data_IF_608222289670
#
_entry.id   IF_608222289670
#
_cell.length_a   1.000
_cell.length_b   1.000
_cell.length_c   1.000
_cell.angle_alpha   90.00
_cell.angle_beta   90.00
_cell.angle_gamma   90.00
#
_symmetry.space_group_name_H-M   'P 1'
#
loop_
_entity.id
_entity.type
_entity.pdbx_description
1 polymer ?
#
# COMPACT_ATOMS: atom_id res chain seq x y z
N UNK A 1 13.45 -22.72 89.33
CA UNK A 1 14.25 -21.54 88.97
C UNK A 1 15.08 -21.41 88.09
N UNK A 2 14.79 -21.74 86.68
CA UNK A 2 16.05 -21.94 85.67
C UNK A 2 15.64 -21.87 84.36
N UNK A 3 16.38 -20.13 83.78
CA UNK A 3 15.38 -20.02 82.33
C UNK A 3 16.08 -20.97 81.48
N UNK A 4 15.04 -21.37 80.53
CA UNK A 4 15.62 -21.93 79.26
C UNK A 4 15.80 -20.91 78.25
N UNK A 5 16.81 -20.05 77.63
CA UNK A 5 17.38 -19.21 76.52
C UNK A 5 16.21 -19.89 75.30
N UNK A 6 15.82 -19.41 74.60
CA UNK A 6 15.07 -20.05 73.23
C UNK A 6 16.43 -19.56 71.80
N UNK A 7 17.10 -20.59 71.27
CA UNK A 7 17.82 -20.30 70.35
C UNK A 7 16.85 -19.49 68.99
N UNK A 8 17.88 -18.32 69.34
CA UNK A 8 17.31 -17.05 67.95
C UNK A 8 17.44 -18.00 66.52
N UNK A 9 16.25 -17.57 65.43
CA UNK A 9 17.37 -18.13 64.44
C UNK A 9 17.42 -17.29 63.51
N UNK A 10 18.89 -16.57 63.09
CA UNK A 10 18.72 -15.50 62.36
C UNK A 10 18.15 -15.86 60.65
N UNK A 11 17.29 -15.06 60.47
CA UNK A 11 17.21 -14.81 58.72
C UNK A 11 18.02 -15.32 57.93
N UNK A 12 18.38 -16.45 57.27
CA UNK A 12 18.84 -16.71 56.02
C UNK A 12 19.35 -15.28 55.02
N UNK A 13 19.98 -14.44 55.10
CA UNK A 13 20.42 -13.30 54.46
C UNK A 13 20.90 -13.70 53.22
N UNK A 14 20.26 -13.94 51.67
CA UNK A 14 20.61 -14.73 51.06
C UNK A 14 22.48 -13.85 50.56
N UNK A 15 23.56 -14.32 49.96
CA UNK A 15 24.48 -14.00 49.92
C UNK A 15 24.46 -13.69 48.50
N UNK A 16 25.68 -12.39 48.03
CA UNK A 16 25.57 -11.09 47.01
C UNK A 16 25.40 -12.11 45.77
N UNK A 17 26.01 -13.50 45.46
CA UNK A 17 26.22 -14.35 44.33
C UNK A 17 24.42 -14.87 44.00
N UNK A 18 24.01 -15.28 45.14
CA UNK A 18 22.44 -15.52 44.92
C UNK A 18 21.44 -14.58 44.61
N UNK A 19 21.45 -13.46 45.53
CA UNK A 19 21.12 -12.25 44.69
C UNK A 19 20.91 -11.78 43.71
N UNK A 20 22.46 -11.94 42.72
CA UNK A 20 22.72 -11.85 41.47
C UNK A 20 22.26 -12.65 40.57
N UNK A 21 22.46 -13.99 40.55
CA UNK A 21 21.84 -15.27 39.72
C UNK A 21 20.66 -15.30 40.04
N UNK A 22 19.67 -14.95 40.92
CA UNK A 22 17.91 -14.77 41.28
C UNK A 22 17.28 -13.14 40.34
N UNK A 23 18.47 -12.35 39.96
CA UNK A 23 18.13 -11.31 39.62
C UNK A 23 18.16 -11.51 38.18
N UNK A 24 19.25 -11.64 37.56
CA UNK A 24 19.06 -12.29 36.26
C UNK A 24 18.08 -13.74 35.29
N UNK A 25 18.07 -14.69 36.21
CA UNK A 25 16.50 -15.88 36.57
C UNK A 25 15.76 -14.88 36.21
N UNK A 26 15.32 -14.22 37.24
CA UNK A 26 14.08 -12.97 37.60
C UNK A 26 13.65 -12.48 36.07
N UNK A 27 15.10 -11.62 35.82
CA UNK A 27 15.10 -10.88 34.51
C UNK A 27 14.41 -11.86 33.06
N UNK A 28 15.34 -12.44 32.89
CA UNK A 28 15.13 -13.88 31.74
C UNK A 28 13.49 -14.15 31.70
N UNK A 29 13.11 -14.74 33.05
CA UNK A 29 11.40 -15.29 32.75
C UNK A 29 10.74 -14.04 33.05
N UNK A 30 10.82 -12.20 33.18
CA UNK A 30 9.77 -11.71 32.68
C UNK A 30 10.05 -11.11 31.29
N UNK A 31 11.31 -10.96 31.43
CA UNK A 31 11.93 -10.72 29.68
C UNK A 31 10.91 -12.41 28.69
N UNK A 32 10.94 -13.41 29.13
CA UNK A 32 10.71 -14.11 28.15
C UNK A 32 9.13 -14.70 28.10
N UNK A 33 8.38 -14.19 29.21
CA UNK A 33 6.86 -14.66 29.53
C UNK A 33 6.77 -13.34 28.94
N UNK A 34 6.84 -11.66 28.81
CA UNK A 34 6.34 -10.91 27.79
C UNK A 34 6.50 -11.29 26.80
N UNK A 35 7.48 -11.47 25.87
CA UNK A 35 7.67 -12.07 24.44
C UNK A 35 6.79 -12.50 24.19
N UNK A 36 6.43 -14.14 24.94
CA UNK A 36 5.72 -15.20 25.04
C UNK A 36 4.03 -14.44 25.02
N UNK A 37 3.94 -13.74 25.70
CA UNK A 37 2.52 -13.15 25.67
C UNK A 37 2.11 -12.80 24.48
N UNK A 38 2.69 -11.79 24.04
CA UNK A 38 3.13 -10.84 22.95
C UNK A 38 2.73 -11.70 21.65
N UNK A 39 3.33 -12.67 21.37
CA UNK A 39 3.41 -13.34 20.11
C UNK A 39 2.35 -14.19 20.69
N UNK A 40 1.55 -14.35 21.57
CA UNK A 40 0.50 -15.62 21.39
C UNK A 40 -0.80 -14.40 20.66
N UNK A 41 -0.87 -13.07 21.67
CA UNK A 41 -1.87 -12.14 21.25
C UNK A 41 -1.96 -11.74 20.03
N UNK A 42 -0.66 -11.63 19.02
CA UNK A 42 -0.28 -11.61 17.73
C UNK A 42 -1.16 -12.75 17.15
N UNK A 43 -0.84 -13.93 16.98
CA UNK A 43 -1.44 -14.85 16.97
C UNK A 43 -2.92 -14.77 17.10
N UNK A 44 -3.36 -14.59 18.09
CA UNK A 44 -4.63 -14.90 17.89
C UNK A 44 -5.34 -13.42 17.31
N UNK A 45 -4.98 -12.53 17.46
CA UNK A 45 -5.51 -11.03 16.21
C UNK A 45 -4.93 -11.60 15.20
N UNK A 46 -4.22 -12.15 14.27
CA UNK A 46 -4.05 -13.08 13.01
C UNK A 46 -5.44 -13.62 13.09
N UNK A 47 -5.30 -14.76 13.67
CA UNK A 47 -6.45 -16.24 13.23
C UNK A 47 -8.08 -15.19 12.77
N UNK A 48 -7.97 -14.60 14.40
CA UNK A 48 -9.04 -13.55 13.97
C UNK A 48 -9.61 -12.64 13.09
N UNK A 49 -8.74 -11.82 12.75
CA UNK A 49 -8.38 -11.34 11.42
C UNK A 49 -8.72 -12.36 10.05
N UNK A 50 -8.17 -13.74 9.98
CA UNK A 50 -8.31 -14.18 9.05
C UNK A 50 -9.25 -14.89 8.93
N UNK A 51 -10.00 -14.85 10.10
CA UNK A 51 -11.51 -15.70 9.28
C UNK A 51 -12.05 -14.46 8.87
N UNK A 52 -12.07 -13.30 8.65
CA UNK A 52 -13.12 -12.37 8.12
C UNK A 52 -12.74 -12.18 6.21
N UNK A 53 -11.82 -13.12 6.29
CA UNK A 53 -10.76 -13.32 4.48
C UNK A 53 -12.09 -14.23 3.90
N UNK A 54 -12.72 -15.09 4.56
CA UNK A 54 -14.27 -15.14 3.69
C UNK A 54 -15.03 -14.95 2.98
N UNK A 55 -15.32 -13.83 3.51
CA UNK A 55 -16.14 -12.53 2.76
C UNK A 55 -15.57 -11.28 1.82
N UNK A 56 -16.45 -11.78 0.59
CA UNK A 56 -16.04 -10.75 -0.12
C UNK A 56 -16.05 -9.21 0.37
N UNK A 57 -15.41 -8.69 -0.56
CA UNK A 57 -14.67 -7.45 -0.18
C UNK A 57 -14.66 -6.68 1.62
N UNK A 58 -14.37 -7.88 2.07
CA UNK A 58 -14.31 -6.90 3.39
C UNK A 58 -12.39 -6.74 3.62
N UNK A 59 -12.05 -5.79 4.06
CA UNK A 59 -10.85 -5.12 4.14
C UNK A 59 -9.61 -6.58 4.51
N UNK A 60 -10.02 -7.30 5.06
CA UNK A 60 -9.03 -8.49 5.30
C UNK A 60 -9.13 -9.54 4.13
N UNK A 61 -9.72 -9.28 3.52
CA UNK A 61 -9.68 -10.27 1.75
C UNK A 61 -8.85 -9.65 0.69
N UNK A 62 -9.18 -7.96 0.76
CA UNK A 62 -8.26 -7.16 -0.53
C UNK A 62 -6.68 -7.48 0.82
N UNK A 63 -6.68 -7.24 2.23
CA UNK A 63 -5.12 -7.47 2.59
C UNK A 63 -4.47 -8.64 2.13
N UNK A 64 -5.45 -9.20 1.98
CA UNK A 64 -4.77 -11.05 1.73
C UNK A 64 -4.46 -10.84 0.30
N UNK A 65 -5.09 -10.70 -0.76
CA UNK A 65 -5.24 -10.38 -1.98
C UNK A 65 -4.32 -9.07 -2.53
N UNK A 66 -3.52 -8.21 -1.78
CA UNK A 66 -2.39 -7.36 -1.63
C UNK A 66 -1.21 -8.89 -1.72
N UNK A 67 -1.36 -9.09 -0.42
CA UNK A 67 -0.43 -10.06 0.11
C UNK A 67 0.03 -11.03 -1.06
N UNK A 68 -1.39 -11.85 -1.62
CA UNK A 68 -0.85 -12.64 -2.12
C UNK A 68 -0.20 -12.35 -3.74
N UNK A 69 -0.61 -11.24 -4.09
CA UNK A 69 0.14 -10.05 -5.13
C UNK A 69 1.38 -9.74 -4.71
N UNK A 70 2.03 -9.44 -4.02
CA UNK A 70 3.17 -9.42 -3.00
C UNK A 70 4.11 -10.56 -3.39
N UNK A 71 3.95 -11.89 -2.86
CA UNK A 71 3.79 -13.71 -2.69
C UNK A 71 3.83 -14.28 -3.82
N UNK A 72 3.96 -13.51 -5.72
CA UNK A 72 3.20 -14.24 -6.91
C UNK A 72 4.72 -14.84 -7.59
N UNK A 73 5.53 -15.82 -6.31
CA UNK A 73 6.48 -16.19 -6.97
C UNK A 73 6.77 -17.16 -8.00
N UNK A 74 7.10 -16.52 -8.98
CA UNK A 74 7.42 -17.70 -10.03
C UNK A 74 8.42 -19.04 -9.66
N UNK A 75 8.86 -19.89 -10.81
CA UNK A 75 9.51 -21.28 -10.64
C UNK A 75 10.78 -20.69 -9.65
N UNK A 76 11.41 -19.36 -9.81
CA UNK A 76 12.71 -19.27 -9.15
C UNK A 76 12.32 -18.05 -7.75
N UNK A 77 11.20 -18.12 -7.05
CA UNK A 77 10.96 -17.30 -6.17
C UNK A 77 11.48 -15.91 -6.47
N UNK A 78 10.87 -15.15 -7.22
CA UNK A 78 11.17 -13.91 -6.83
C UNK A 78 9.81 -13.38 -8.06
N UNK A 79 9.42 -12.62 -8.04
CA UNK A 79 7.71 -11.70 -8.65
C UNK A 79 6.75 -11.26 -7.98
N UNK A 80 6.75 -9.95 -8.46
CA UNK A 80 5.24 -9.63 -7.89
C UNK A 80 4.44 -9.40 -8.82
N UNK A 81 2.76 -9.49 -8.82
CA UNK A 81 1.73 -9.42 -9.57
C UNK A 81 1.49 -7.62 -9.70
N UNK A 82 1.75 -6.96 -10.29
CA UNK A 82 1.72 -5.57 -9.82
C UNK A 82 0.11 -5.72 -10.79
N UNK A 83 -0.12 -6.33 -11.80
CA UNK A 83 -1.67 -6.60 -12.05
C UNK A 83 -2.50 -7.03 -11.41
N UNK A 84 -2.34 -7.84 -10.54
CA UNK A 84 -3.44 -8.33 -9.55
C UNK A 84 -3.80 -7.54 -8.14
N UNK A 85 -2.28 -6.72 -7.66
CA UNK A 85 -1.89 -5.44 -6.88
C UNK A 85 -2.99 -4.51 -7.18
N UNK A 86 -2.93 -3.97 -8.73
CA UNK A 86 -3.39 -2.72 -9.11
C UNK A 86 -5.00 -2.58 -8.92
N UNK A 87 -5.20 -4.29 -9.32
CA UNK A 87 -6.66 -4.69 -9.76
C UNK A 87 -7.45 -4.50 -8.20
N UNK A 88 -6.78 -4.67 -7.44
CA UNK A 88 -6.97 -5.08 -5.50
C UNK A 88 -7.31 -3.67 -5.21
N UNK A 89 -6.22 -2.61 -5.71
CA UNK A 89 -6.40 -1.43 -4.96
C UNK A 89 -7.47 -0.66 -5.45
N UNK A 90 -7.37 -0.96 -7.14
CA UNK A 90 -8.81 -0.43 -7.95
C UNK A 90 -10.42 -0.35 -6.95
N UNK A 91 -10.16 -1.45 -6.77
CA UNK A 91 -11.37 -2.27 -5.91
C UNK A 91 -11.69 -1.41 -4.36
N UNK A 92 -11.13 -1.19 -3.97
CA UNK A 92 -11.31 -0.93 -2.57
C UNK A 92 -11.96 0.61 -2.66
N UNK A 93 -13.14 0.91 -2.36
CA UNK A 93 -14.12 1.58 -2.83
C UNK A 93 -13.39 3.33 -1.96
N UNK A 94 -12.79 3.92 -0.89
CA UNK A 94 -12.30 4.94 -0.42
C UNK A 94 -11.12 4.98 0.93
N UNK A 95 -10.39 6.38 0.66
CA UNK A 95 -9.53 6.36 1.73
C UNK A 95 -9.74 5.54 3.24
N UNK A 96 -11.13 5.98 3.62
CA UNK A 96 -11.24 5.26 5.15
C UNK A 96 -11.85 3.50 4.64
N UNK A 97 -11.90 2.99 3.55
CA UNK A 97 -12.00 1.47 3.01
C UNK A 97 -10.31 1.37 3.14
N UNK A 98 -9.33 2.39 2.51
CA UNK A 98 -8.37 1.49 2.18
C UNK A 98 -7.05 1.61 3.96
N UNK A 99 -7.57 2.35 4.37
CA UNK A 99 -7.11 2.88 6.23
C UNK A 99 -7.68 1.14 7.20
N UNK A 100 -8.37 1.04 6.78
CA UNK A 100 -9.40 -0.58 7.21
C UNK A 100 -8.27 -1.86 6.74
N UNK A 101 -7.57 -1.96 5.22
CA UNK A 101 -7.56 -2.87 4.72
C UNK A 101 -6.06 -2.44 5.41
N UNK A 102 -5.02 -1.94 5.18
CA UNK A 102 -4.18 -1.36 6.06
C UNK A 102 -3.80 -2.30 7.25
N UNK A 103 -4.95 -1.53 8.14
CA UNK A 103 -5.08 -2.07 9.30
C UNK A 103 -5.36 -3.80 9.71
N UNK A 104 -5.68 -4.11 8.89
CA UNK A 104 -5.87 -5.78 8.43
C UNK A 104 -4.74 -5.86 7.73
N UNK A 105 -4.07 -5.62 7.06
CA UNK A 105 -2.90 -6.21 6.49
C UNK A 105 -1.68 -5.97 8.03
N UNK A 106 -1.90 -5.32 8.57
CA UNK A 106 -0.57 -5.42 9.49
C UNK A 106 -0.96 -6.18 10.68
N UNK A 107 -2.36 -6.85 11.01
CA UNK A 107 -3.04 -7.78 12.00
C UNK A 107 -2.72 -9.11 11.41
N UNK A 108 -2.41 -9.27 10.33
CA UNK A 108 -2.63 -10.51 9.38
C UNK A 108 -1.39 -11.26 9.39
N UNK A 109 -0.47 -10.06 9.10
CA UNK A 109 1.29 -10.09 9.04
C UNK A 109 1.88 -9.46 9.33
N UNK A 110 1.43 -9.13 10.64
CA UNK A 110 2.65 -7.88 11.04
C UNK A 110 3.29 -7.24 10.44
N UNK A 111 3.00 -7.12 9.03
CA UNK A 111 4.24 -5.47 8.30
C UNK A 111 3.75 -5.12 8.35
N UNK A 112 3.98 -3.80 7.53
CA UNK A 112 3.47 -2.53 7.13
C UNK A 112 3.63 -2.51 5.49
N UNK A 113 1.96 -2.74 4.65
CA UNK A 113 1.72 -2.57 3.72
C UNK A 113 2.58 -1.71 2.45
N UNK A 114 2.48 -0.68 2.97
CA UNK A 114 3.51 0.60 2.38
C UNK A 114 4.97 0.15 2.20
N UNK A 115 5.46 -0.41 3.20
CA UNK A 115 6.81 -0.87 3.47
C UNK A 115 7.05 -1.97 2.26
N UNK A 116 6.32 -3.18 2.73
CA UNK A 116 5.78 -4.05 1.04
C UNK A 116 6.14 -3.73 0.07
N UNK A 117 4.79 -3.00 -0.16
CA UNK A 117 4.80 -2.65 -1.66
C UNK A 117 5.88 -1.47 -2.35
N UNK A 118 6.72 -0.90 -1.51
CA UNK A 118 7.89 0.13 -1.64
C UNK A 118 9.05 -1.28 -1.91
N UNK A 119 8.69 -2.18 -0.65
CA UNK A 119 10.03 -3.13 -0.86
C UNK A 119 10.00 -4.30 -2.36
N UNK A 120 8.87 -4.71 -3.04
CA UNK A 120 8.57 -5.49 -4.01
C UNK A 120 8.06 -4.72 -5.52
N UNK A 121 8.01 -3.07 -5.60
CA UNK A 121 7.65 -2.31 -6.55
C UNK A 121 9.07 -1.78 -6.68
N UNK A 122 9.40 -1.56 -8.58
CA UNK A 122 10.16 -0.29 -8.75
C UNK A 122 9.52 1.21 -8.83
N UNK A 123 10.33 2.14 -8.50
CA UNK A 123 10.15 3.71 -8.03
C UNK A 123 8.38 3.79 -9.19
N UNK A 124 8.04 3.37 -10.27
CA UNK A 124 7.47 3.93 -11.31
C UNK A 124 6.14 3.26 -10.80
N UNK A 125 6.08 1.68 -10.36
CA UNK A 125 5.23 0.91 -10.28
C UNK A 125 4.35 1.66 -8.78
N UNK A 126 5.76 1.71 -7.62
CA UNK A 126 5.40 2.64 -6.26
C UNK A 126 4.52 3.44 -6.32
N UNK A 127 5.13 4.51 -7.12
CA UNK A 127 4.25 5.75 -7.34
C UNK A 127 2.82 5.37 -8.35
N UNK A 128 2.86 4.64 -9.31
CA UNK A 128 1.52 4.57 -9.83
C UNK A 128 0.34 4.11 -8.67
N UNK A 129 0.87 3.53 -7.71
CA UNK A 129 0.02 2.59 -6.85
C UNK A 129 -0.55 3.54 -5.61
N UNK A 130 0.75 4.33 -5.22
CA UNK A 130 0.37 5.40 -4.90
C UNK A 130 -0.90 6.63 -5.01
N UNK A 131 -0.75 6.50 -6.68
CA UNK A 131 -1.87 7.41 -7.18
C UNK A 131 -2.95 7.07 -7.29
N UNK A 132 -3.10 5.52 -7.28
CA UNK A 132 -4.44 4.97 -7.38
C UNK A 132 -5.03 5.27 -5.41
N UNK A 133 -4.05 5.16 -4.85
CA UNK A 133 -5.00 5.24 -3.38
C UNK A 133 -5.27 6.28 -2.86
N UNK A 134 -4.37 7.24 -3.31
CA UNK A 134 -4.46 9.00 -3.37
C UNK A 134 -5.57 9.73 -4.43
N UNK A 135 -6.02 9.11 -5.29
CA UNK A 135 -7.43 9.21 -6.23
C UNK A 135 -9.00 9.09 -5.57
N UNK A 136 -8.70 8.24 -4.38
CA UNK A 136 -9.67 7.65 -3.63
C UNK A 136 -10.31 8.57 -2.85
N UNK A 137 -12.17 8.31 -2.76
CA UNK A 137 -13.06 9.49 -2.12
C UNK A 137 -12.02 9.20 -0.58
N UNK A 138 -12.78 10.20 0.00
CA UNK A 138 -12.56 10.30 1.73
C UNK A 138 -13.49 8.81 2.19
N UNK A 139 -14.75 8.54 1.89
CA UNK A 139 -15.87 8.21 2.55
C UNK A 139 -16.22 7.12 1.55
N UNK A 140 -16.78 6.23 1.58
CA UNK A 140 -17.24 5.44 0.65
C UNK A 140 -19.04 5.41 0.09
N UNK A 141 -19.40 6.46 1.08
CA UNK A 141 -20.77 6.76 0.55
C UNK A 141 -20.99 8.28 -0.10
N UNK A 142 -19.72 8.99 -0.29
CA UNK A 142 -19.55 10.30 -1.09
C UNK A 142 -19.96 9.85 -2.57
N UNK A 143 -20.67 10.50 -3.06
CA UNK A 143 -20.86 10.51 -4.48
C UNK A 143 -18.81 10.85 -4.86
N UNK A 144 -18.78 10.04 -6.16
CA UNK A 144 -17.53 10.19 -5.98
C UNK A 144 -17.06 11.29 -6.30
N UNK A 145 -16.41 12.61 -6.21
CA UNK A 145 -16.37 14.12 -6.19
C UNK A 145 -16.32 13.83 -8.03
N UNK A 146 -17.21 14.47 -8.82
CA UNK A 146 -16.89 14.72 -10.15
C UNK A 146 -15.71 14.90 -10.26
N UNK A 147 -14.41 14.58 -11.35
CA UNK A 147 -12.94 15.39 -11.38
C UNK A 147 -12.63 16.92 -11.48
N UNK A 148 -12.00 17.30 -10.40
CA UNK A 148 -11.87 19.05 -10.46
C UNK A 148 -11.60 19.65 -11.76
N UNK A 149 -11.66 21.24 -12.28
CA UNK A 149 -10.91 21.57 -13.12
C UNK A 149 -9.43 21.77 -12.57
N UNK A 150 -8.96 21.81 -11.51
CA UNK A 150 -7.77 21.79 -11.02
C UNK A 150 -6.94 20.69 -11.36
N UNK A 151 -7.43 18.96 -10.96
CA UNK A 151 -7.36 17.38 -11.14
C UNK A 151 -7.32 17.81 -13.01
N UNK A 152 -7.64 17.86 -13.99
CA UNK A 152 -7.36 18.32 -15.28
C UNK A 152 -6.31 18.90 -15.54
N UNK A 153 -6.01 19.93 -14.70
CA UNK A 153 -4.97 20.92 -15.41
C UNK A 153 -3.67 20.09 -15.00
N UNK A 154 -3.82 19.33 -13.97
CA UNK A 154 -2.47 18.38 -12.96
C UNK A 154 -2.03 17.54 -14.30
N UNK A 155 -3.53 16.51 -14.56
CA UNK A 155 -3.03 15.27 -15.42
C UNK A 155 -2.63 15.93 -16.73
N UNK A 156 -2.84 17.37 -17.32
CA UNK A 156 -2.48 18.15 -18.28
C UNK A 156 -0.82 17.80 -18.21
N UNK A 157 -0.40 18.83 -17.06
CA UNK A 157 0.98 18.89 -16.94
C UNK A 157 1.85 17.69 -16.80
N UNK A 158 0.96 16.57 -16.16
CA UNK A 158 1.71 15.17 -15.53
C UNK A 158 1.91 14.13 -17.60
N UNK A 159 0.58 14.86 -18.28
CA UNK A 159 1.02 14.35 -19.80
C UNK A 159 2.29 15.35 -20.63
N UNK A 160 2.25 16.42 -20.33
CA UNK A 160 3.40 17.23 -21.20
C UNK A 160 4.62 17.20 -20.75
N UNK A 161 4.96 16.39 -19.57
CA UNK A 161 5.89 15.97 -18.58
C UNK A 161 6.57 14.70 -19.02
N UNK A 162 5.34 13.70 -19.47
CA UNK A 162 5.48 12.63 -19.94
C UNK A 162 5.67 12.48 -21.76
N UNK A 163 5.37 13.64 -22.34
CA UNK A 163 5.67 13.85 -23.82
C UNK A 163 7.30 14.12 -23.83
N UNK A 164 7.46 15.14 -22.57
CA UNK A 164 9.27 16.15 -22.78
C UNK A 164 10.04 15.38 -22.22
N UNK A 165 9.86 14.29 -21.98
CA UNK A 165 11.16 13.47 -21.61
C UNK A 165 12.01 13.73 -22.32
N UNK A 166 13.58 14.04 -21.60
CA UNK A 166 14.78 13.67 -22.47
C UNK A 166 15.92 12.63 -21.56
N UNK A 167 16.34 11.82 -22.30
CA UNK A 167 17.04 10.94 -21.82
C UNK A 167 18.18 11.20 -22.51
N UNK A 168 19.59 12.48 -21.55
CA UNK A 168 20.57 12.81 -21.63
C UNK A 168 20.66 13.93 -22.84
N UNK A 169 20.08 13.54 -24.06
CA UNK A 169 19.98 14.31 -25.43
C UNK A 169 18.89 13.84 -26.78
N UNK A 170 18.43 12.88 -25.83
CA UNK A 170 17.51 11.93 -27.01
C UNK A 170 16.10 12.32 -26.22
N UNK A 171 15.15 12.72 -26.88
CA UNK A 171 13.92 12.90 -26.95
C UNK A 171 13.24 11.67 -26.75
N UNK A 172 12.50 11.22 -25.66
CA UNK A 172 11.48 9.94 -25.42
C UNK A 172 10.19 10.42 -24.73
N UNK A 173 9.56 8.94 -24.89
CA UNK A 173 7.66 9.32 -24.01
C UNK A 173 8.46 8.33 -22.47
N UNK A 174 7.74 8.80 -21.68
CA UNK A 174 7.26 7.89 -20.54
C UNK A 174 5.86 7.10 -20.04
N UNK A 175 5.32 6.67 -21.43
CA UNK A 175 4.32 5.73 -21.42
C UNK A 175 3.85 5.17 -20.38
N UNK A 176 4.82 4.89 -18.52
CA UNK A 176 4.12 4.24 -17.48
C UNK A 176 3.55 5.42 -17.10
N UNK A 177 3.81 6.95 -17.38
CA UNK A 177 3.70 7.94 -16.86
C UNK A 177 2.29 8.36 -17.27
N UNK A 178 2.21 8.50 -18.79
CA UNK A 178 0.86 8.47 -19.57
C UNK A 178 -0.15 7.19 -18.60
N UNK A 179 0.21 6.00 -18.84
CA UNK A 179 -0.07 5.07 -18.21
C UNK A 179 -0.89 5.11 -17.04
N UNK A 180 -0.24 6.06 -16.21
CA UNK A 180 -0.71 6.06 -14.98
C UNK A 180 -1.72 7.29 -14.72
N UNK A 181 -1.56 8.12 -15.64
CA UNK A 181 -2.42 9.61 -15.92
C UNK A 181 -3.58 8.90 -16.06
N UNK A 182 -4.17 7.59 -17.10
CA UNK A 182 -5.44 7.64 -17.68
C UNK A 182 -5.66 6.42 -16.70
N UNK A 183 -4.75 5.66 -15.81
CA UNK A 183 -5.74 4.86 -14.99
C UNK A 183 -6.37 5.57 -13.82
N UNK A 184 -5.41 6.78 -13.36
CA UNK A 184 -6.25 7.59 -12.66
C UNK A 184 -7.82 8.46 -13.01
N UNK A 185 -8.00 8.42 -14.20
CA UNK A 185 -9.42 9.09 -15.20
C UNK A 185 -10.32 8.26 -14.79
N UNK A 186 -11.69 8.92 -14.36
CA UNK A 186 -12.39 8.28 -13.81
C UNK A 186 -13.80 7.80 -14.61
N UNK A 187 -13.86 8.51 -16.31
CA UNK A 187 -14.67 8.61 -16.93
C UNK A 187 -13.62 8.89 -18.37
N UNK A 188 -14.29 9.02 -19.65
CA UNK A 188 -13.83 9.50 -20.91
C UNK A 188 -14.23 10.50 -20.78
N UNK A 189 -15.32 11.41 -20.26
CA UNK A 189 -15.07 12.96 -19.77
C UNK A 189 -14.41 12.95 -19.35
N UNK A 190 -13.38 12.64 -18.02
CA UNK A 190 -12.01 13.29 -17.52
C UNK A 190 -11.10 13.17 -18.83
N UNK A 191 -11.06 12.66 -19.88
CA UNK A 191 -10.24 12.22 -20.66
C UNK A 191 -10.15 13.87 -21.51
N UNK A 192 -11.19 13.66 -22.10
CA UNK A 192 -11.70 15.25 -22.72
C UNK A 192 -11.74 16.58 -22.14
N UNK A 193 -12.02 16.23 -20.54
CA UNK A 193 -11.84 17.93 -19.94
C UNK A 193 -10.52 18.16 -19.75
N UNK A 194 -9.60 16.88 -19.40
CA UNK A 194 -7.77 16.76 -19.73
C UNK A 194 -7.31 16.96 -20.97
N UNK A 195 -8.07 16.88 -22.51
CA UNK A 195 -7.27 17.49 -23.33
C UNK A 195 -8.03 18.99 -23.24
N UNK A 196 -9.32 19.31 -23.06
CA UNK A 196 -9.61 21.32 -22.99
C UNK A 196 -8.33 21.67 -21.94
N UNK A 197 -8.02 21.50 -20.89
CA UNK A 197 -7.09 21.81 -20.23
C UNK A 197 -6.00 22.04 -20.42
N UNK A 198 -5.46 20.74 -21.29
CA UNK A 198 -4.01 20.21 -21.89
C UNK A 198 -4.18 21.27 -23.11
N UNK A 199 -4.55 21.58 -23.81
CA UNK A 199 -4.92 23.06 -25.09
C UNK A 199 -4.85 24.43 -24.48
N UNK A 200 -5.76 24.56 -23.43
CA UNK A 200 -5.58 26.07 -22.68
C UNK A 200 -4.01 26.22 -22.22
N UNK A 201 -3.72 25.36 -21.73
CA UNK A 201 -2.18 25.00 -21.17
C UNK A 201 -1.22 25.61 -22.25
N UNK A 202 -0.96 24.66 -23.11
CA UNK A 202 0.23 24.30 -23.90
C UNK A 202 -0.44 25.06 -25.42
N UNK A 203 -1.72 25.06 -25.58
CA UNK A 203 -1.50 25.91 -27.17
C UNK A 203 -1.64 24.52 -27.81
N UNK A 204 -1.47 23.35 -27.66
CA UNK A 204 -1.46 22.60 -28.63
C UNK A 204 -2.56 21.22 -27.81
N UNK A 205 -2.63 20.66 -29.34
CA UNK A 205 -3.49 19.03 -28.96
C UNK A 205 -3.11 17.90 -28.62
N UNK A 206 -3.70 17.32 -27.36
CA UNK A 206 -3.17 16.74 -26.48
C UNK A 206 -3.31 15.05 -27.23
N UNK A 207 -4.51 14.69 -28.16
CA UNK A 207 -4.03 13.36 -28.48
C UNK A 207 -3.31 13.49 -30.06
N UNK A 208 -3.38 14.60 -31.00
CA UNK A 208 -1.77 14.90 -31.52
C UNK A 208 -0.30 14.86 -30.99
N UNK A 209 -0.59 15.42 -29.69
CA UNK A 209 1.18 14.82 -29.20
C UNK A 209 1.05 13.26 -28.84
N UNK A 210 0.00 12.58 -28.23
CA UNK A 210 -0.39 11.24 -28.06
C UNK A 210 0.04 10.52 -29.26
N UNK A 211 -0.55 11.07 -30.17
CA UNK A 211 -0.25 10.00 -31.17
C UNK A 211 1.27 9.95 -31.85
N UNK A 212 2.02 11.51 -31.59
CA UNK A 212 3.42 11.79 -32.02
C UNK A 212 4.19 11.05 -31.25
N UNK A 213 3.80 11.00 -30.20
CA UNK A 213 4.86 9.95 -28.42
C UNK A 213 4.33 9.09 -28.31
N UNK A 214 3.73 7.98 -28.81
CA UNK A 214 3.53 7.06 -28.59
C UNK A 214 3.71 6.17 -30.21
N UNK A 215 4.33 4.78 -30.15
CA UNK A 215 4.25 4.68 -31.21
C UNK A 215 3.37 3.66 -31.72
N UNK A 216 2.88 2.90 -32.57
CA UNK A 216 1.61 2.32 -33.25
C UNK A 216 1.30 1.42 -32.50
N UNK A 217 1.74 0.47 -32.12
CA UNK A 217 1.25 -0.55 -31.24
C UNK A 217 1.00 -0.13 -30.07
N UNK A 218 1.28 0.99 -29.51
CA UNK A 218 1.39 1.47 -28.06
C UNK A 218 0.16 2.22 -28.08
N UNK A 219 -0.45 2.91 -28.93
CA UNK A 219 -1.55 3.98 -29.10
C UNK A 219 -2.57 3.28 -29.00
N UNK A 220 -2.95 2.05 -29.55
CA UNK A 220 -4.32 1.39 -29.77
C UNK A 220 -4.72 0.90 -27.93
N UNK A 221 -3.37 0.21 -27.56
CA UNK A 221 -3.58 -0.37 -25.93
C UNK A 221 -4.04 0.80 -25.04
N UNK A 222 -3.29 2.32 -24.82
CA UNK A 222 -3.37 2.84 -24.39
C UNK A 222 -4.77 3.59 -24.45
N UNK A 223 -5.30 3.66 -25.12
CA UNK A 223 -6.55 4.70 -25.59
C UNK A 223 -7.42 3.54 -25.24
N UNK A 224 -7.20 2.01 -25.35
CA UNK A 224 -8.27 1.18 -24.61
C UNK A 224 -8.83 1.33 -23.55
N UNK A 225 -7.64 1.58 -22.45
CA UNK A 225 -7.58 1.63 -21.11
C UNK A 225 -8.97 2.99 -20.69
N UNK A 226 -8.90 4.48 -21.36
CA UNK A 226 -9.60 5.31 -21.63
C UNK A 226 -11.34 4.71 -22.13
N UNK A 227 -11.03 3.66 -23.60
CA UNK A 227 -12.39 3.39 -23.72
C UNK A 227 -13.33 2.81 -23.09
N UNK A 228 -12.40 1.53 -21.63
CA UNK A 228 -13.39 1.23 -21.06
C UNK A 228 -13.90 1.52 -20.35
N UNK A 229 -13.74 2.91 -19.65
CA UNK A 229 -14.18 3.71 -18.40
C UNK A 229 -15.82 4.27 -18.82
N UNK A 230 -16.23 4.15 -18.12
CA UNK A 230 -17.75 4.88 -18.19
C UNK A 230 -17.54 6.43 -18.59
N UNK A 231 -19.02 6.76 -19.61
CA UNK A 231 -18.85 7.66 -20.42
C UNK A 231 -19.16 9.01 -19.49
N UNK A 232 -19.88 8.88 -18.70
CA UNK A 232 -19.96 9.90 -17.98
C UNK A 232 -18.79 11.16 -17.72
#
# INVERSE_FOLDING_TARGET
MKTQEAPTHSPDEFTLKEKLTYGIVGLVVIGGSFFIGRSLIRKARAASEEKKTYVEGNPATFAKQIRMAFENDTWFGWGTDEEALRKTLQAIPSKDAMRRVINSYQKLYARSMMADMQSELTTSEYNEMLAIIAAKPETGNAAVPQSSPLQYQSWAKRLKAAFDITYWFVPGTDEDAIKAVFMEMRSQSDFWQTAQAYQALYNNDMMKDLKTELEFWEYAPMMDIIMKKPQA
#
